data_IF_038132663665
#
_entry.id   IF_038132663665
#
_cell.length_a   1.000
_cell.length_b   1.000
_cell.length_c   1.000
_cell.angle_alpha   90.00
_cell.angle_beta   90.00
_cell.angle_gamma   90.00
#
_symmetry.space_group_name_H-M   'P 1'
#
loop_
_entity.id
_entity.type
_entity.pdbx_description
1 polymer ?
#
# COMPACT_ATOMS: atom_id res chain seq x y z
N UNK A 1 -20.10 -6.23 -14.78
CA UNK A 1 -20.89 -5.05 -13.90
C UNK A 1 -20.05 -3.83 -14.11
N UNK A 2 -21.36 -3.20 -13.81
CA UNK A 2 -20.35 -1.45 -13.33
C UNK A 2 -20.16 -1.35 -11.94
N UNK A 3 -19.05 -0.96 -11.41
CA UNK A 3 -18.94 -0.16 -10.20
C UNK A 3 -18.37 1.05 -10.08
N UNK A 4 -18.46 1.80 -9.13
CA UNK A 4 -17.45 3.07 -8.51
C UNK A 4 -16.64 3.19 -7.65
N UNK A 5 -15.41 3.30 -7.75
CA UNK A 5 -14.25 3.45 -7.11
C UNK A 5 -13.93 4.50 -6.79
N UNK A 6 -13.26 5.40 -5.53
CA UNK A 6 -12.89 6.68 -5.49
C UNK A 6 -13.34 7.38 -6.27
N UNK A 7 -14.98 7.46 -6.69
CA UNK A 7 -15.30 8.30 -7.94
C UNK A 7 -15.16 8.38 -9.07
N UNK A 8 -14.20 7.12 -9.56
CA UNK A 8 -13.84 6.55 -10.75
C UNK A 8 -15.47 5.16 -10.93
N UNK A 9 -15.38 5.22 -12.53
CA UNK A 9 -16.31 4.15 -12.82
C UNK A 9 -15.55 2.96 -13.40
N UNK A 10 -15.69 1.67 -12.67
CA UNK A 10 -14.86 0.70 -13.23
C UNK A 10 -15.76 -0.60 -13.61
N UNK A 11 -14.92 -1.28 -14.35
CA UNK A 11 -16.06 -2.25 -14.43
C UNK A 11 -15.46 -3.79 -14.03
N UNK A 12 -15.92 -4.83 -14.16
CA UNK A 12 -16.07 -6.11 -13.57
C UNK A 12 -16.39 -7.26 -14.12
N UNK A 13 -15.91 -8.38 -14.18
CA UNK A 13 -17.11 -9.49 -14.47
C UNK A 13 -17.13 -9.86 -12.84
N UNK A 14 -18.57 -10.71 -13.21
CA UNK A 14 -19.73 -10.82 -11.80
C UNK A 14 -18.84 -12.29 -11.46
N UNK A 15 -18.93 -13.10 -10.45
CA UNK A 15 -18.47 -13.94 -10.05
C UNK A 15 -19.59 -15.13 -10.10
N UNK A 16 -20.85 -14.60 -10.05
CA UNK A 16 -21.94 -15.48 -10.62
C UNK A 16 -22.81 -15.05 -8.92
N UNK A 17 -23.97 -15.99 -8.70
CA UNK A 17 -24.88 -15.77 -7.41
C UNK A 17 -24.57 -16.93 -6.37
N UNK A 18 -23.73 -17.76 -7.17
CA UNK A 18 -22.99 -19.00 -5.46
C UNK A 18 -21.89 -17.86 -4.48
N UNK A 19 -21.07 -17.15 -5.87
CA UNK A 19 -20.18 -16.38 -4.72
C UNK A 19 -21.09 -15.10 -4.07
N UNK A 20 -21.66 -14.79 -4.89
CA UNK A 20 -22.60 -13.40 -3.96
C UNK A 20 -23.33 -14.48 -2.96
N UNK A 21 -23.98 -14.97 -2.87
CA UNK A 21 -24.73 -15.66 -2.01
C UNK A 21 -23.58 -16.10 -0.57
N UNK A 22 -22.84 -16.35 -1.00
CA UNK A 22 -21.77 -16.97 -0.24
C UNK A 22 -21.16 -15.43 0.90
N UNK A 23 -20.49 -14.62 -0.05
CA UNK A 23 -20.26 -13.07 0.74
C UNK A 23 -21.62 -12.60 1.68
N UNK A 24 -22.76 -12.16 0.66
CA UNK A 24 -24.01 -11.82 1.49
C UNK A 24 -24.39 -12.57 2.68
N UNK A 25 -24.04 -13.85 2.88
CA UNK A 25 -23.81 -14.36 4.43
C UNK A 25 -23.00 -14.12 5.00
N UNK A 26 -21.51 -14.21 5.19
CA UNK A 26 -20.53 -13.81 5.61
C UNK A 26 -20.28 -12.57 6.11
N UNK A 27 -20.66 -11.19 5.06
CA UNK A 27 -20.31 -9.90 5.18
C UNK A 27 -21.77 -9.54 6.02
N UNK A 28 -22.49 -10.45 6.15
CA UNK A 28 -24.01 -9.77 7.20
C UNK A 28 -24.94 -9.01 6.11
N UNK A 29 -24.62 -8.76 4.84
CA UNK A 29 -24.98 -7.52 4.16
C UNK A 29 -25.54 -8.21 2.74
N UNK A 30 -26.93 -7.56 2.34
CA UNK A 30 -27.62 -8.04 1.38
C UNK A 30 -26.95 -7.03 -0.31
N UNK A 31 -27.08 -7.54 -1.48
CA UNK A 31 -26.30 -7.03 -2.59
C UNK A 31 -24.97 -6.68 -2.44
N UNK A 32 -24.57 -8.05 -2.43
CA UNK A 32 -22.87 -7.83 -2.24
C UNK A 32 -22.39 -8.83 -3.75
N UNK A 33 -21.65 -8.09 -4.39
CA UNK A 33 -21.05 -9.16 -5.86
C UNK A 33 -19.76 -9.47 -5.61
N UNK A 34 -19.30 -10.25 -6.02
CA UNK A 34 -17.40 -10.80 -6.26
C UNK A 34 -17.07 -10.02 -7.65
N UNK A 35 -16.19 -9.59 -7.64
CA UNK A 35 -16.42 -8.99 -9.19
C UNK A 35 -14.95 -9.16 -9.73
N UNK A 36 -14.26 -10.17 -10.86
CA UNK A 36 -13.35 -9.66 -11.21
C UNK A 36 -12.59 -9.09 -12.29
N UNK A 37 -11.29 -8.61 -12.31
CA UNK A 37 -10.66 -7.91 -13.23
C UNK A 37 -10.39 -9.20 -14.57
N UNK A 38 -10.42 -8.79 -15.68
CA UNK A 38 -9.63 -9.57 -16.51
C UNK A 38 -9.02 -8.61 -17.95
N UNK A 39 -8.11 -9.17 -18.35
CA UNK A 39 -7.69 -8.83 -19.35
C UNK A 39 -8.32 -8.32 -20.62
N UNK A 40 -8.19 -6.85 -20.81
CA UNK A 40 -9.33 -5.71 -21.57
C UNK A 40 -10.26 -5.10 -21.13
N UNK A 41 -10.62 -5.18 -19.69
CA UNK A 41 -11.27 -4.05 -19.62
C UNK A 41 -10.23 -3.17 -18.46
N UNK A 42 -10.90 -1.79 -18.49
CA UNK A 42 -10.29 -0.15 -18.10
C UNK A 42 -9.65 -0.72 -16.85
N UNK A 43 -8.44 -0.03 -17.25
CA UNK A 43 -7.33 0.54 -15.89
C UNK A 43 -7.30 2.07 -15.61
N UNK A 44 -7.34 2.14 -14.39
CA UNK A 44 -6.79 3.52 -13.94
C UNK A 44 -5.56 3.72 -13.48
N UNK A 45 -5.78 5.53 -13.18
CA UNK A 45 -4.58 5.85 -12.98
C UNK A 45 -3.56 5.37 -11.50
N UNK A 46 -2.64 5.58 -11.25
CA UNK A 46 -1.97 5.30 -10.15
C UNK A 46 -2.15 6.48 -9.71
N UNK A 47 -0.87 6.96 -8.76
CA UNK A 47 -1.26 7.86 -7.57
C UNK A 47 0.73 8.02 -7.48
N UNK A 48 1.35 9.40 -7.78
CA UNK A 48 2.78 9.81 -7.26
C UNK A 48 2.04 10.95 -6.92
N UNK A 49 3.56 11.74 -6.23
CA UNK A 49 3.72 12.76 -5.75
C UNK A 49 5.38 13.73 -6.21
N UNK A 50 4.88 14.84 -6.40
CA UNK A 50 6.43 15.57 -7.21
C UNK A 50 5.99 17.09 -6.75
N UNK A 51 7.37 17.28 -5.52
CA UNK A 51 6.84 18.24 -4.97
C UNK A 51 5.82 18.58 -3.97
N UNK A 52 4.89 19.62 -3.98
CA UNK A 52 3.57 19.64 -3.30
C UNK A 52 2.45 18.99 -3.76
N UNK A 53 2.68 18.61 -5.16
CA UNK A 53 1.61 18.32 -6.10
C UNK A 53 1.11 16.58 -5.53
N UNK A 54 -0.04 16.41 -5.20
CA UNK A 54 -0.63 15.12 -5.66
C UNK A 54 -1.30 14.94 -6.91
N UNK A 55 -0.61 13.59 -7.49
CA UNK A 55 -0.63 13.64 -9.27
C UNK A 55 -1.22 12.37 -9.67
N UNK A 56 -2.06 12.06 -10.28
CA UNK A 56 -2.52 10.98 -11.05
C UNK A 56 -1.53 10.62 -12.06
N UNK A 57 -1.39 9.48 -12.71
CA UNK A 57 -0.22 9.09 -13.30
C UNK A 57 -0.59 7.86 -14.28
N UNK A 58 -0.29 7.62 -15.60
CA UNK A 58 -1.11 6.60 -16.13
C UNK A 58 0.25 5.81 -16.54
N UNK A 59 1.31 6.09 -16.15
CA UNK A 59 2.85 4.72 -16.04
C UNK A 59 2.27 3.84 -15.67
N UNK A 60 2.04 4.04 -14.47
CA UNK A 60 2.06 2.64 -14.00
C UNK A 60 0.31 2.19 -13.36
N UNK A 61 -0.36 1.95 -14.44
CA UNK A 61 -1.74 2.06 -14.53
C UNK A 61 -2.19 0.28 -13.57
N UNK A 62 -3.51 0.77 -12.49
CA UNK A 62 -3.36 -0.18 -11.41
C UNK A 62 -5.04 -0.65 -11.99
N UNK A 63 -5.67 -1.53 -11.28
CA UNK A 63 -6.97 -1.89 -11.19
C UNK A 63 -7.51 -1.75 -9.84
N UNK A 64 -8.10 -2.69 -9.11
CA UNK A 64 -8.56 -2.64 -7.37
C UNK A 64 -8.05 -2.53 -6.50
N UNK A 65 -6.95 -1.95 -7.03
CA UNK A 65 -5.88 -1.05 -5.89
C UNK A 65 -6.27 0.21 -5.58
N UNK A 66 -6.02 0.61 -4.16
CA UNK A 66 -5.98 1.91 -4.01
C UNK A 66 -5.14 2.79 -4.61
N UNK A 67 -3.91 3.03 -4.70
CA UNK A 67 -3.01 3.73 -4.98
C UNK A 67 -1.61 3.16 -6.35
N UNK A 68 -1.21 2.01 -5.99
CA UNK A 68 0.02 1.13 -6.60
C UNK A 68 0.20 -0.14 -6.71
N UNK A 69 0.44 -0.91 -7.88
CA UNK A 69 0.33 -2.27 -7.88
C UNK A 69 1.40 -2.64 -6.61
N UNK A 70 2.13 -2.36 -6.14
CA UNK A 70 3.46 -3.18 -5.33
C UNK A 70 3.68 -1.91 -4.30
N UNK A 71 3.30 -2.52 -2.75
CA UNK A 71 3.43 -1.73 -1.97
C UNK A 71 4.56 -2.32 -1.09
N UNK A 72 5.99 -1.93 -0.91
CA UNK A 72 7.20 -2.43 -0.58
C UNK A 72 7.37 -2.45 1.11
N UNK A 73 7.73 -2.89 2.22
CA UNK A 73 7.72 -2.68 3.38
C UNK A 73 9.35 -3.32 4.31
N UNK A 74 9.93 -2.80 5.14
CA UNK A 74 10.68 -3.44 5.87
C UNK A 74 10.41 -3.82 7.44
N UNK A 75 10.77 -5.17 7.18
CA UNK A 75 10.61 -5.82 8.49
C UNK A 75 11.01 -5.53 9.81
N UNK A 76 12.44 -4.80 9.39
CA UNK A 76 13.01 -3.88 10.92
C UNK A 76 12.73 -2.59 11.31
N UNK A 77 11.49 -2.10 10.19
CA UNK A 77 10.51 -0.65 10.59
C UNK A 77 9.35 -1.46 11.22
N UNK A 78 8.93 -2.31 11.00
CA UNK A 78 7.63 -2.84 11.80
C UNK A 78 8.36 -3.16 13.13
N UNK A 79 9.53 -4.01 13.32
CA UNK A 79 10.19 -4.13 14.87
C UNK A 79 10.35 -2.55 15.35
N UNK A 80 11.13 -1.91 14.55
CA UNK A 80 11.24 -0.39 15.30
C UNK A 80 9.53 0.06 15.74
N UNK A 81 8.48 0.10 15.17
CA UNK A 81 7.45 0.60 15.15
C UNK A 81 6.74 -0.29 16.77
N UNK A 82 7.00 -1.66 16.87
CA UNK A 82 6.33 -2.61 18.01
C UNK A 82 7.40 -1.94 19.24
N UNK A 83 8.43 -1.42 18.94
CA UNK A 83 9.00 -1.29 20.84
C UNK A 83 8.52 0.48 20.57
N UNK A 84 7.64 0.98 19.94
CA UNK A 84 7.38 2.04 20.26
C UNK A 84 5.85 2.16 20.81
N UNK A 85 4.86 1.41 20.33
CA UNK A 85 3.57 1.07 20.52
C UNK A 85 3.44 0.32 22.29
N UNK A 86 2.26 0.82 22.80
CA UNK A 86 2.02 0.47 24.18
C UNK A 86 2.49 -1.18 24.56
N UNK A 87 2.59 -1.35 25.70
CA UNK A 87 2.86 -3.33 25.96
C UNK A 87 1.96 -3.83 25.40
N UNK A 88 0.91 -3.47 25.29
CA UNK A 88 -0.28 -4.84 25.13
C UNK A 88 -0.43 -4.82 23.50
N UNK A 89 0.26 -3.97 22.99
CA UNK A 89 -0.17 -3.55 21.61
C UNK A 89 0.95 -3.98 20.78
N UNK A 90 0.84 -5.02 19.44
CA UNK A 90 1.70 -5.54 18.36
C UNK A 90 0.99 -5.38 17.47
N UNK A 91 1.56 -4.98 15.99
CA UNK A 91 1.31 -5.41 15.06
C UNK A 91 2.35 -6.19 13.75
N UNK A 92 2.14 -6.52 12.76
CA UNK A 92 2.46 -7.87 11.99
C UNK A 92 2.87 -6.85 10.77
N UNK A 93 3.63 -7.23 9.47
CA UNK A 93 3.46 -6.66 8.29
C UNK A 93 1.78 -6.86 7.71
N UNK A 94 0.96 -7.47 8.14
CA UNK A 94 -0.69 -8.23 7.58
C UNK A 94 -1.00 -6.63 8.10
N UNK A 95 -1.25 -6.25 8.80
CA UNK A 95 -1.81 -4.83 9.18
C UNK A 95 -1.46 -3.43 8.19
N UNK A 96 -0.30 -3.79 7.82
CA UNK A 96 0.06 -2.83 6.25
C UNK A 96 0.07 -3.20 5.02
N UNK A 97 -0.76 -4.51 5.16
CA UNK A 97 -1.05 -5.46 3.64
C UNK A 97 0.18 -5.31 2.56
N UNK A 98 1.36 -5.17 2.69
CA UNK A 98 2.37 -4.84 1.80
C UNK A 98 2.47 -6.04 1.02
N UNK A 99 3.01 -6.29 -0.79
CA UNK A 99 3.23 -7.30 -1.46
C UNK A 99 4.39 -7.77 -1.10
N UNK A 100 5.67 -6.92 -1.13
CA UNK A 100 7.17 -7.55 -1.08
C UNK A 100 7.34 -6.69 0.66
N UNK A 101 7.67 -7.95 1.36
CA UNK A 101 8.39 -7.30 2.75
C UNK A 101 10.10 -7.87 2.81
N UNK A 102 10.96 -7.21 2.83
CA UNK A 102 12.47 -6.78 3.41
C UNK A 102 13.12 -6.69 4.01
N UNK A 103 14.20 -7.28 4.67
CA UNK A 103 14.58 -7.44 5.77
C UNK A 103 16.03 -6.21 5.53
N UNK A 104 16.37 -5.24 6.06
CA UNK A 104 17.91 -3.93 6.26
C UNK A 104 17.48 -2.79 7.58
N UNK A 105 18.09 -2.19 7.38
CA UNK A 105 18.29 -1.42 8.15
C UNK A 105 16.91 -0.30 8.53
N UNK A 106 16.05 -0.09 9.71
CA UNK A 106 15.19 0.18 9.75
C UNK A 106 14.69 1.80 9.05
N UNK A 107 14.08 1.39 8.59
CA UNK A 107 13.49 2.91 7.50
C UNK A 107 14.12 2.80 6.10
N UNK A 108 15.17 2.69 5.77
CA UNK A 108 16.07 2.76 5.18
C UNK A 108 15.20 2.89 3.71
N UNK A 109 14.06 1.66 3.47
CA UNK A 109 13.15 2.29 2.33
C UNK A 109 12.95 3.58 1.93
N UNK A 110 13.22 4.55 3.28
CA UNK A 110 12.54 5.76 2.89
C UNK A 110 13.22 6.18 1.40
N UNK A 111 14.28 5.96 1.11
CA UNK A 111 15.43 6.10 0.77
C UNK A 111 15.30 5.94 -1.24
N UNK A 112 14.83 4.86 -0.86
CA UNK A 112 14.84 3.65 -2.42
C UNK A 112 13.99 4.48 -3.29
N UNK A 113 14.61 5.46 -4.34
CA UNK A 113 13.86 5.73 -5.47
C UNK A 113 13.72 4.82 -6.48
N UNK A 114 14.80 3.80 -6.99
CA UNK A 114 14.56 2.59 -8.04
C UNK A 114 15.22 1.23 -7.73
N UNK A 115 14.50 0.29 -7.57
CA UNK A 115 14.83 -1.10 -6.99
C UNK A 115 14.97 -2.29 -8.24
N UNK A 116 16.07 -2.84 -7.94
CA UNK A 116 16.00 -4.51 -8.83
C UNK A 116 15.58 -5.60 -7.72
N UNK A 117 15.05 -6.50 -8.25
CA UNK A 117 15.14 -7.74 -7.83
C UNK A 117 14.75 -8.78 -9.12
N UNK A 118 16.69 -9.08 -9.19
CA UNK A 118 16.68 -10.25 -10.18
C UNK A 118 16.38 -9.25 -11.17
N UNK A 119 15.38 -9.69 -12.19
CA UNK A 119 15.26 -8.80 -13.43
C UNK A 119 13.69 -7.93 -13.52
N UNK A 120 12.65 -7.84 -12.09
CA UNK A 120 12.17 -6.78 -12.06
C UNK A 120 12.61 -5.77 -11.84
N UNK A 121 11.84 -4.84 -12.15
CA UNK A 121 12.60 -3.58 -12.11
C UNK A 121 11.08 -2.63 -11.01
N UNK A 122 11.39 -2.03 -10.13
CA UNK A 122 10.63 -0.81 -9.24
C UNK A 122 10.87 0.61 -9.44
N UNK A 123 9.87 1.34 -10.00
CA UNK A 123 10.30 2.59 -9.54
C UNK A 123 9.37 3.14 -8.48
N UNK A 124 9.70 4.39 -7.43
CA UNK A 124 9.21 4.72 -6.70
C UNK A 124 8.17 5.68 -6.72
N UNK A 125 6.88 5.36 -6.56
CA UNK A 125 5.72 6.67 -7.02
C UNK A 125 5.69 7.37 -5.91
N UNK A 126 5.51 6.87 -4.25
CA UNK A 126 5.68 7.86 -3.47
C UNK A 126 5.58 7.17 -2.01
N UNK A 127 6.02 8.11 -0.75
CA UNK A 127 5.06 6.97 0.45
C UNK A 127 3.72 6.61 0.66
N UNK A 128 4.19 5.84 1.58
CA UNK A 128 2.53 5.22 1.68
C UNK A 128 1.65 5.85 3.15
N UNK A 129 0.81 6.27 2.96
CA UNK A 129 -0.15 7.17 3.84
C UNK A 129 -0.73 5.96 3.97
N UNK A 130 -1.24 5.99 5.79
CA UNK A 130 -1.32 4.77 6.19
C UNK A 130 -3.04 5.70 7.35
N UNK A 131 -4.19 4.49 7.04
CA UNK A 131 -5.54 4.94 7.17
C UNK A 131 -5.51 3.92 8.22
N UNK A 132 -6.96 4.12 8.97
CA UNK A 132 -7.93 3.16 10.06
C UNK A 132 -7.58 1.68 9.19
N UNK A 133 -7.67 1.23 8.21
CA UNK A 133 -7.62 -0.12 8.16
C UNK A 133 -6.74 -0.76 8.57
N UNK A 134 -5.59 0.15 8.95
CA UNK A 134 -4.08 -0.72 9.65
C UNK A 134 -4.35 -1.07 11.14
N UNK A 135 -5.27 -0.47 12.03
CA UNK A 135 -6.05 -0.58 13.32
C UNK A 135 -6.73 -1.88 13.39
N UNK A 136 -7.03 -2.66 12.20
CA UNK A 136 -8.13 -3.51 12.22
C UNK A 136 -6.87 -4.74 12.72
N UNK A 137 -7.41 -5.53 13.94
CA UNK A 137 -6.80 -6.64 13.82
C UNK A 137 -7.46 -7.69 12.91
N UNK A 138 -6.39 -8.57 12.79
CA UNK A 138 -6.34 -9.55 11.23
C UNK A 138 -7.13 -10.43 11.73
N UNK A 139 -6.94 -10.74 13.10
CA UNK A 139 -7.50 -12.20 13.60
C UNK A 139 -9.17 -12.40 13.91
N UNK A 140 -9.27 -10.68 14.57
CA UNK A 140 -10.53 -10.49 15.41
C UNK A 140 -11.36 -9.59 14.39
N UNK A 141 -10.95 -8.63 13.45
CA UNK A 141 -12.05 -8.03 12.23
C UNK A 141 -11.78 -6.52 13.17
N UNK A 142 -11.55 -6.77 14.67
CA UNK A 142 -11.86 -5.17 15.90
C UNK A 142 -11.02 -4.54 15.29
N UNK A 143 -11.54 -3.11 15.48
CA UNK A 143 -10.57 -1.91 15.10
C UNK A 143 -10.07 -1.47 16.04
N UNK A 144 -8.83 -1.22 16.60
CA UNK A 144 -8.56 -0.42 17.41
C UNK A 144 -8.10 1.28 17.08
N UNK A 145 -6.89 1.54 18.05
CA UNK A 145 -6.26 3.22 17.95
C UNK A 145 -4.90 2.58 17.27
N UNK A 146 -3.92 2.15 17.34
CA UNK A 146 -2.71 1.92 17.33
C UNK A 146 -2.63 0.78 16.16
N UNK A 147 -1.63 0.99 14.93
CA UNK A 147 -0.37 2.02 15.49
C UNK A 147 -0.48 3.22 15.25
N UNK A 148 -1.89 3.70 14.22
CA UNK A 148 -1.94 4.99 13.64
C UNK A 148 -1.44 6.06 14.84
N UNK A 149 -2.48 6.11 16.23
CA UNK A 149 -1.53 6.91 17.18
C UNK A 149 0.14 7.08 17.45
N UNK A 150 0.45 5.65 17.28
CA UNK A 150 2.20 6.16 17.40
C UNK A 150 2.72 6.42 15.92
N UNK A 151 2.23 5.85 15.11
CA UNK A 151 2.54 6.88 13.71
C UNK A 151 2.81 8.24 13.66
N UNK A 152 1.78 8.63 14.08
CA UNK A 152 1.69 9.69 14.26
C UNK A 152 2.54 11.17 14.68
N UNK A 153 3.31 9.86 15.86
CA UNK A 153 4.23 10.79 16.41
C UNK A 153 5.31 11.36 15.92
N UNK A 154 5.70 10.14 15.20
CA UNK A 154 7.13 10.27 14.66
C UNK A 154 7.08 10.18 13.07
N UNK A 155 6.26 9.69 12.26
CA UNK A 155 6.00 9.62 10.80
C UNK A 155 5.03 9.80 10.17
N UNK A 156 5.35 11.46 10.29
CA UNK A 156 4.89 12.36 9.67
C UNK A 156 6.08 13.13 8.51
N UNK A 157 5.07 13.47 7.50
CA UNK A 157 5.96 14.38 6.64
C UNK A 157 6.51 15.63 7.29
N UNK A 158 7.88 16.16 7.48
CA UNK A 158 8.89 17.13 7.79
C UNK A 158 9.05 18.63 7.10
N UNK A 159 9.51 18.45 5.54
CA UNK A 159 9.58 19.49 4.45
C UNK A 159 7.80 19.88 4.37
N UNK A 160 8.01 21.44 3.72
CA UNK A 160 6.53 22.27 3.62
C UNK A 160 6.33 21.56 2.38
N UNK A 161 6.71 20.88 1.20
CA UNK A 161 6.42 20.46 -0.02
C UNK A 161 4.98 19.36 0.13
N UNK A 162 6.30 18.31 1.17
CA UNK A 162 5.40 17.34 2.21
C UNK A 162 4.55 17.35 2.60
N UNK A 163 4.24 18.02 3.50
CA UNK A 163 3.34 18.02 4.38
C UNK A 163 2.01 18.77 3.32
N UNK A 164 2.17 19.70 2.50
CA UNK A 164 1.05 19.64 1.65
C UNK A 164 0.45 18.57 0.80
N UNK A 165 1.48 18.29 0.07
CA UNK A 165 0.96 16.60 -0.70
C UNK A 165 0.20 15.62 0.49
N UNK A 166 1.17 15.58 1.35
CA UNK A 166 0.32 14.65 2.56
C UNK A 166 -0.80 14.48 3.68
N UNK A 167 0.00 15.95 4.01
CA UNK A 167 -1.08 16.44 5.41
C UNK A 167 -0.48 15.88 6.62
N UNK A 168 -1.39 15.33 7.74
CA UNK A 168 -0.76 15.06 8.76
C UNK A 168 -1.31 13.16 8.58
N UNK A 169 -1.26 13.18 8.08
CA UNK A 169 -1.50 11.24 7.57
C UNK A 169 -0.15 10.59 8.00
N UNK A 170 0.11 9.44 8.20
CA UNK A 170 1.42 8.72 8.76
C UNK A 170 2.09 7.96 7.40
N UNK A 171 3.15 7.93 7.55
CA UNK A 171 4.17 7.51 6.34
C UNK A 171 5.09 6.42 6.70
N UNK A 172 4.77 5.39 6.16
CA UNK A 172 5.12 4.35 6.83
C UNK A 172 4.78 3.21 5.63
N UNK A 173 6.38 2.82 5.04
CA UNK A 173 6.16 1.72 3.69
C UNK A 173 5.90 2.63 2.54
N UNK A 174 6.62 1.95 1.24
CA UNK A 174 6.78 2.74 -0.05
C UNK A 174 5.91 2.16 -1.51
N UNK A 175 5.58 2.51 -1.88
CA UNK A 175 4.51 2.22 -2.92
C UNK A 175 5.57 2.53 -5.01
N UNK A 176 5.81 1.27 -5.54
CA UNK A 176 6.15 0.81 -6.45
C UNK A 176 5.26 1.23 -7.68
N UNK A 177 5.53 1.58 -8.87
CA UNK A 177 5.44 1.64 -10.02
C UNK A 177 6.24 -0.09 -10.55
N UNK A 178 5.86 -0.60 -11.22
CA UNK A 178 6.31 -2.28 -12.29
C UNK A 178 6.95 -1.33 -13.51
N UNK A 179 8.36 -1.43 -13.80
CA UNK A 179 9.27 -0.74 -14.99
C UNK A 179 9.45 -1.81 -15.56
N UNK A 180 9.64 -2.72 -15.08
CA UNK A 180 9.95 -4.25 -15.98
C UNK A 180 9.58 -5.45 -15.51
N UNK A 181 8.74 -6.23 -15.72
CA UNK A 181 8.45 -7.81 -15.15
C UNK A 181 9.67 -8.56 -14.61
N UNK A 182 9.77 -9.17 -13.69
CA UNK A 182 10.47 -10.26 -13.41
C UNK A 182 10.16 -11.34 -12.31
N UNK A 183 10.26 -12.74 -12.00
CA UNK A 183 10.34 -13.64 -11.53
C UNK A 183 10.84 -13.34 -9.77
N UNK A 184 10.41 -13.19 -8.79
CA UNK A 184 11.13 -13.15 -7.69
C UNK A 184 10.42 -14.24 -6.99
N UNK A 185 11.28 -14.65 -5.79
CA UNK A 185 11.69 -15.84 -5.03
C UNK A 185 11.99 -15.31 -3.52
N UNK A 186 11.25 -16.31 -2.51
CA UNK A 186 11.96 -15.31 -0.99
C UNK A 186 13.61 -15.57 -0.98
N UNK A 187 14.15 -14.95 0.00
CA UNK A 187 15.83 -14.31 -0.10
C UNK A 187 15.97 -13.98 -1.50
N UNK A 188 15.84 -13.59 -2.21
CA UNK A 188 16.50 -12.74 -3.11
C UNK A 188 16.90 -11.54 -3.18
N UNK A 189 18.09 -11.05 -3.15
CA UNK A 189 18.59 -9.48 -3.20
C UNK A 189 17.59 -8.54 -4.20
N UNK A 190 17.60 -7.41 -2.74
CA UNK A 190 17.28 -6.53 -3.32
C UNK A 190 18.44 -5.26 -3.54
N UNK A 191 18.62 -4.73 -4.81
CA UNK A 191 19.33 -3.76 -5.35
C UNK A 191 19.10 -2.22 -5.29
N UNK A 192 19.20 -1.33 -4.44
CA UNK A 192 19.07 0.04 -5.00
C UNK A 192 19.23 0.57 -5.84
N UNK A 193 19.13 1.08 -7.03
CA UNK A 193 20.09 1.40 -7.87
C UNK A 193 19.75 2.70 -8.78
N UNK A 194 18.97 4.02 -7.57
CA UNK A 194 18.48 5.32 -7.44
C UNK A 194 18.47 5.74 -6.38
N UNK A 195 18.70 6.42 -5.51
CA UNK A 195 17.86 7.04 -4.30
C UNK A 195 16.97 7.97 -4.08
N UNK A 196 16.38 8.01 -3.44
CA UNK A 196 14.98 9.60 -3.47
C UNK A 196 15.31 10.11 -2.25
N UNK A 197 14.83 11.30 -1.95
CA UNK A 197 15.06 11.87 -0.26
C UNK A 197 13.88 11.37 0.25
N UNK A 198 14.46 11.57 1.60
CA UNK A 198 13.75 11.00 2.58
C UNK A 198 12.88 12.64 3.06
N UNK A 199 12.01 12.27 3.36
CA UNK A 199 10.22 12.70 4.21
C UNK A 199 10.17 13.52 4.96
N UNK A 200 10.43 12.02 6.03
CA UNK A 200 9.53 11.71 6.94
C UNK A 200 10.37 11.91 8.20
#
# INVERSE_FOLDING_TARGET
>A
MIFRQWGQRMKGIDCGNEAAAWFEKVINKKGVRLLRHIPGLDFRPSFTVKGDKYLKTNEFPVIYHYSCACLLINHNSIRDLNKRLPERESVSYVNFRPNIVVEGEPYAEDEWGMLRIGELQLKKLKECERCVVTTIKPESGVTASEPLKTLKKYRIAKTKDAKTAFGNQPLFGMTYGVKAEGLISLSDCLYVTQTSQRIV
#
